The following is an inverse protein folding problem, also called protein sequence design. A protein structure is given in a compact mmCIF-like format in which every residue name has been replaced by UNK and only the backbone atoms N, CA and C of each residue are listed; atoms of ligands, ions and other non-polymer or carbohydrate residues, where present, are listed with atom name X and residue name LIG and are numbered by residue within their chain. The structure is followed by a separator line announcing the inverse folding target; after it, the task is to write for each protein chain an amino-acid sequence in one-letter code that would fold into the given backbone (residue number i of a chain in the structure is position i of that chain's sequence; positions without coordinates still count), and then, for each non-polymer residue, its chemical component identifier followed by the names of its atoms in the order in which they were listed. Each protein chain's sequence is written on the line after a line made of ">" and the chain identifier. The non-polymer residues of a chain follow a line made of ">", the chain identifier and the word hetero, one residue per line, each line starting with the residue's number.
data_IF_691243264006
#
_entry.id   IF_691243264006
#
_cell.length_a   1.000
_cell.length_b   1.000
_cell.length_c   1.000
_cell.angle_alpha   90.00
_cell.angle_beta   90.00
_cell.angle_gamma   90.00
#
_symmetry.space_group_name_H-M   'P 1'
#
loop_
_entity.id
_entity.type
_entity.pdbx_description
1 polymer ?
#
# COMPACT_ATOMS: atom_id res chain seq x y z
N UNK A 1 15.30 -37.02 22.51
CA UNK A 1 15.88 -36.10 22.11
C UNK A 1 15.06 -34.84 21.65
N UNK A 2 14.37 -33.99 21.43
CA UNK A 2 13.81 -32.90 20.44
C UNK A 2 14.88 -32.22 19.59
N UNK A 3 14.70 -32.95 18.10
CA UNK A 3 15.80 -32.31 17.77
C UNK A 3 15.82 -30.73 16.98
N UNK A 4 17.02 -29.80 17.23
CA UNK A 4 17.05 -28.49 16.85
C UNK A 4 16.04 -28.24 15.85
N UNK A 5 15.98 -29.13 14.85
CA UNK A 5 15.19 -28.59 13.87
C UNK A 5 13.31 -28.13 14.23
N UNK A 6 13.21 -28.53 15.11
CA UNK A 6 11.82 -27.79 15.72
C UNK A 6 11.81 -26.23 15.98
N UNK A 7 12.68 -26.03 16.85
CA UNK A 7 12.85 -24.79 17.45
C UNK A 7 12.87 -23.76 16.99
N UNK A 8 13.91 -23.89 15.39
CA UNK A 8 14.21 -23.68 13.92
C UNK A 8 13.06 -22.74 13.38
N UNK A 9 12.01 -23.97 13.29
CA UNK A 9 10.65 -23.42 12.79
C UNK A 9 9.84 -22.78 13.07
N UNK A 10 9.84 -23.09 14.76
CA UNK A 10 8.73 -22.21 15.38
C UNK A 10 9.24 -20.70 14.86
N UNK A 11 10.50 -20.14 15.28
CA UNK A 11 10.86 -18.73 15.77
C UNK A 11 11.15 -18.23 14.42
N UNK A 12 11.00 -19.37 12.97
CA UNK A 12 10.81 -18.85 11.99
C UNK A 12 9.53 -18.10 11.46
N UNK A 13 8.24 -19.20 12.17
CA UNK A 13 7.29 -18.77 12.14
C UNK A 13 6.88 -17.09 12.24
N UNK A 14 7.20 -17.41 14.00
CA UNK A 14 6.91 -15.51 14.51
C UNK A 14 7.38 -14.79 13.98
N UNK A 15 8.86 -14.78 13.28
CA UNK A 15 9.37 -14.16 12.20
C UNK A 15 8.39 -13.28 11.38
N UNK A 16 7.99 -14.40 10.60
CA UNK A 16 6.94 -13.98 9.83
C UNK A 16 5.52 -13.30 10.51
N UNK A 17 4.84 -13.36 10.98
CA UNK A 17 3.78 -13.47 11.47
C UNK A 17 4.53 -11.46 12.16
N UNK A 18 5.80 -11.35 12.95
CA UNK A 18 5.99 -10.17 12.97
C UNK A 18 6.17 -9.32 11.66
N UNK A 19 6.34 -9.90 10.38
CA UNK A 19 6.95 -8.89 9.35
C UNK A 19 5.40 -8.83 8.50
N UNK A 20 4.42 -9.94 8.70
CA UNK A 20 3.05 -9.39 8.48
C UNK A 20 2.04 -8.28 8.93
N UNK A 21 2.32 -8.48 10.49
CA UNK A 21 2.11 -7.37 11.11
C UNK A 21 2.82 -5.88 10.90
N UNK A 22 3.95 -6.04 10.63
CA UNK A 22 4.76 -4.63 10.13
C UNK A 22 4.57 -3.83 8.79
N UNK A 23 4.07 -4.81 7.82
CA UNK A 23 3.60 -5.28 6.30
C UNK A 23 2.78 -4.09 6.27
N UNK A 24 1.49 -4.45 7.39
CA UNK A 24 0.33 -4.27 7.31
C UNK A 24 0.11 -2.67 7.99
N UNK A 25 0.56 -2.55 9.14
CA UNK A 25 0.92 -1.26 9.62
C UNK A 25 1.51 -0.21 8.47
N UNK A 26 2.69 -0.55 7.89
CA UNK A 26 2.91 0.44 7.09
C UNK A 26 2.34 0.70 5.58
N UNK A 27 1.48 -0.51 5.29
CA UNK A 27 0.35 -0.30 4.13
C UNK A 27 -0.84 0.54 4.56
N UNK A 28 -1.50 0.09 5.55
CA UNK A 28 -2.10 0.81 6.53
C UNK A 28 -2.06 2.22 6.44
N UNK A 29 -0.93 2.92 6.90
CA UNK A 29 -0.19 4.19 6.95
C UNK A 29 -0.02 4.89 5.45
N UNK A 30 0.60 4.25 4.90
CA UNK A 30 0.18 4.65 3.05
C UNK A 30 -1.46 5.11 2.54
N UNK A 31 -2.18 4.25 3.20
CA UNK A 31 -3.29 4.37 2.40
C UNK A 31 -4.34 5.93 3.39
N UNK A 32 -4.00 5.48 4.39
CA UNK A 32 -4.42 7.08 4.85
C UNK A 32 -3.76 8.26 4.27
N UNK A 33 -2.42 8.01 4.34
CA UNK A 33 -1.72 9.69 3.51
C UNK A 33 -1.96 9.61 2.38
N UNK A 34 -2.21 8.72 0.94
CA UNK A 34 -3.09 9.07 0.01
C UNK A 34 -4.42 9.12 -0.39
N UNK A 35 -5.16 9.11 1.01
CA UNK A 35 -6.67 9.44 1.16
C UNK A 35 -6.52 10.61 2.01
N UNK A 36 -5.73 11.00 2.65
CA UNK A 36 -5.12 12.74 2.94
C UNK A 36 -5.15 13.60 1.97
N UNK A 37 -4.05 12.65 0.68
CA UNK A 37 -3.82 13.58 -0.03
C UNK A 37 -4.44 14.12 -1.50
N UNK A 38 -5.77 12.56 -1.23
CA UNK A 38 -6.30 13.10 -2.55
C UNK A 38 -7.52 14.31 -1.99
N UNK A 39 -7.60 14.24 -0.71
CA UNK A 39 -8.23 16.18 -0.28
C UNK A 39 -7.74 17.31 -0.52
N UNK A 40 -6.85 17.25 -0.93
CA UNK A 40 -5.83 18.77 -1.55
C UNK A 40 -5.33 18.65 -3.00
N UNK A 41 -6.02 17.90 -3.72
CA UNK A 41 -5.29 17.83 -5.30
C UNK A 41 -5.47 19.89 -5.83
N UNK A 42 -4.37 20.20 -5.48
CA UNK A 42 -3.76 21.43 -6.14
C UNK A 42 -2.33 21.87 -5.64
N UNK A 43 -1.43 21.01 -5.25
CA UNK A 43 0.12 21.30 -5.12
C UNK A 43 1.31 20.28 -6.16
N UNK A 44 1.22 20.15 -7.09
CA UNK A 44 2.45 20.26 -7.96
C UNK A 44 3.76 21.03 -7.42
N UNK A 45 4.76 20.42 -7.03
CA UNK A 45 6.07 20.81 -6.98
C UNK A 45 6.64 21.49 -5.43
N UNK A 46 6.70 20.50 -4.90
CA UNK A 46 7.81 20.93 -3.64
C UNK A 46 9.40 20.28 -4.21
N UNK A 47 10.70 20.34 -4.76
CA UNK A 47 11.52 20.02 -4.88
C UNK A 47 11.77 21.46 -4.03
N UNK A 48 12.47 21.55 -3.11
CA UNK A 48 13.56 22.77 -2.67
C UNK A 48 13.77 21.81 -1.03
N UNK A 49 15.07 21.17 -1.20
CA UNK A 49 15.43 21.30 0.15
C UNK A 49 16.10 22.95 0.88
N UNK A 50 15.40 23.20 1.61
CA UNK A 50 16.38 23.93 2.81
C UNK A 50 14.75 24.00 4.04
N UNK A 51 15.80 23.67 5.13
CA UNK A 51 14.79 23.84 6.58
C UNK A 51 14.32 24.82 6.78
N UNK A 52 13.06 24.60 6.92
CA UNK A 52 12.22 25.75 8.24
C UNK A 52 10.98 25.27 9.15
N UNK A 53 11.55 24.80 10.49
CA UNK A 53 10.69 24.51 11.73
C UNK A 53 9.83 25.23 11.48
N UNK A 54 8.59 25.18 10.85
CA UNK A 54 6.83 25.48 11.12
C UNK A 54 6.00 24.94 10.69
N UNK A 55 5.28 24.63 11.33
CA UNK A 55 4.01 23.60 11.40
C UNK A 55 3.33 23.55 9.60
N UNK A 56 3.40 22.74 8.83
CA UNK A 56 2.95 22.26 7.76
C UNK A 56 1.98 21.15 8.41
N UNK A 57 0.51 21.09 8.37
CA UNK A 57 0.11 20.47 9.01
C UNK A 57 -0.11 19.18 7.90
N UNK A 58 0.24 18.68 6.87
CA UNK A 58 0.21 17.68 5.71
C UNK A 58 1.70 17.30 5.83
N UNK A 59 2.78 17.50 7.13
CA UNK A 59 3.82 16.74 6.89
C UNK A 59 3.91 15.58 8.40
N UNK A 60 2.96 15.38 8.74
CA UNK A 60 2.16 14.49 9.69
C UNK A 60 2.26 12.95 9.30
N UNK A 61 1.97 12.79 8.19
CA UNK A 61 1.81 12.08 7.85
C UNK A 61 2.87 10.82 7.41
N UNK A 62 3.83 11.37 6.70
CA UNK A 62 5.23 11.20 5.47
C UNK A 62 6.20 10.57 6.95
N UNK A 63 6.12 11.30 8.18
CA UNK A 63 7.00 10.77 8.84
C UNK A 63 6.99 9.93 9.79
N UNK A 64 5.54 9.34 10.40
CA UNK A 64 4.92 8.30 10.31
C UNK A 64 4.95 7.10 9.83
N UNK A 65 4.95 7.32 9.23
CA UNK A 65 4.52 6.25 7.48
C UNK A 65 6.57 5.88 7.28
N UNK A 66 7.19 6.94 7.70
CA UNK A 66 8.50 6.60 7.63
C UNK A 66 9.62 5.89 8.43
N UNK A 67 8.69 5.88 9.63
CA UNK A 67 9.19 4.94 10.84
C UNK A 67 8.56 3.60 10.18
N UNK A 68 7.60 3.61 10.19
CA UNK A 68 6.68 1.79 9.99
C UNK A 68 7.53 1.56 8.55
N UNK A 69 7.83 2.17 7.93
CA UNK A 69 8.70 1.64 6.56
C UNK A 69 10.39 0.81 6.77
N UNK A 70 10.48 1.88 7.56
CA UNK A 70 12.39 1.12 8.11
C UNK A 70 12.07 -0.22 9.37
N UNK A 71 10.70 0.09 10.02
CA UNK A 71 10.63 -1.27 10.88
C UNK A 71 10.10 -2.81 10.00
N UNK A 72 9.32 -2.12 9.34
CA UNK A 72 8.84 -3.69 8.24
C UNK A 72 10.23 -3.46 7.46
N UNK A 73 11.14 -2.80 7.10
CA UNK A 73 11.98 -3.05 5.67
C UNK A 73 12.94 -3.70 6.90
N UNK A 74 13.78 -3.63 7.78
CA UNK A 74 14.39 -4.27 8.89
C UNK A 74 13.64 -5.62 9.51
N UNK A 75 12.59 -5.98 10.04
CA UNK A 75 12.34 -7.08 9.88
C UNK A 75 11.61 -7.78 8.59
N UNK A 76 11.51 -7.66 8.00
CA UNK A 76 11.14 -8.64 6.38
C UNK A 76 12.48 -8.71 5.67
N UNK A 77 12.25 -10.11 5.07
CA UNK A 77 13.09 -10.44 4.06
C UNK A 77 13.09 -9.89 2.84
N UNK A 78 14.20 -9.56 2.05
CA UNK A 78 14.41 -8.40 1.10
C UNK A 78 13.60 -9.17 -0.15
N UNK A 79 13.37 -10.22 0.03
CA UNK A 79 12.67 -10.87 -1.56
C UNK A 79 11.47 -10.67 -1.29
N UNK A 80 10.66 -11.05 0.41
CA UNK A 80 9.55 -10.32 0.35
C UNK A 80 8.98 -9.12 0.11
N UNK A 81 10.10 -8.35 0.89
CA UNK A 81 9.46 -6.81 0.59
C UNK A 81 9.29 -6.15 -1.11
N UNK A 82 10.56 -6.68 -1.80
CA UNK A 82 10.10 -6.63 -3.69
C UNK A 82 8.78 -6.85 -3.73
N UNK A 83 8.36 -8.43 -2.95
CA UNK A 83 7.19 -9.17 -3.58
C UNK A 83 5.92 -8.12 -3.30
N UNK A 84 6.24 -8.03 -2.09
CA UNK A 84 4.69 -7.34 -1.52
C UNK A 84 4.54 -5.75 -1.88
N UNK A 85 5.72 -4.95 -2.15
CA UNK A 85 5.57 -3.56 -2.61
C UNK A 85 5.20 -3.57 -4.18
N UNK A 86 5.74 -4.98 -5.23
CA UNK A 86 5.20 -5.05 -6.48
C UNK A 86 3.65 -5.39 -6.83
N UNK A 87 3.19 -6.45 -5.19
CA UNK A 87 2.11 -6.56 -5.26
C UNK A 87 0.79 -5.21 -4.81
N UNK A 88 1.08 -4.46 -4.34
CA UNK A 88 0.42 -3.30 -3.78
C UNK A 88 0.53 -2.36 -5.05
N UNK A 89 1.46 -2.42 -5.88
CA UNK A 89 1.26 -1.75 -6.77
C UNK A 89 0.34 -1.98 -8.14
N UNK A 90 0.82 -3.79 -8.15
CA UNK A 90 -0.32 -4.26 -9.16
C UNK A 90 -1.74 -4.10 -9.16
N UNK A 91 -1.72 -4.34 -7.71
CA UNK A 91 -3.53 -4.31 -7.01
C UNK A 91 -3.55 -2.86 -7.09
N UNK A 92 -3.33 -1.72 -7.17
CA UNK A 92 -3.82 -0.37 -7.25
C UNK A 92 -3.69 0.06 -8.72
N UNK A 93 -3.45 -0.51 -9.82
CA UNK A 93 -3.23 -0.34 -11.28
C UNK A 93 -4.40 -1.00 -11.82
N UNK A 94 -4.98 -2.46 -10.91
CA UNK A 94 -5.48 -3.08 -11.63
C UNK A 94 -7.37 -2.57 -10.92
N UNK A 95 -7.33 -2.17 -9.78
CA UNK A 95 -8.49 -1.53 -9.16
C UNK A 95 -8.70 -0.38 -10.05
N UNK A 96 -7.45 1.15 -10.54
CA UNK A 96 -7.94 1.59 -11.41
C UNK A 96 -8.32 1.27 -12.80
N UNK A 97 -8.00 0.38 -13.36
CA UNK A 97 -8.22 -0.52 -14.85
C UNK A 97 -9.87 -0.89 -14.37
N UNK A 98 -10.00 -1.85 -13.15
CA UNK A 98 -11.36 -2.00 -13.59
C UNK A 98 -12.53 -0.60 -13.08
N UNK A 99 -12.00 0.61 -11.99
CA UNK A 99 -13.03 0.89 -11.95
C UNK A 99 -13.00 2.11 -13.53
N UNK A 100 -12.22 2.48 -14.26
CA UNK A 100 -11.97 3.13 -15.56
C UNK A 100 -13.07 1.78 -16.12
N UNK A 101 -12.91 1.14 -16.82
CA UNK A 101 -13.62 -0.20 -17.42
C UNK A 101 -15.15 0.08 -17.22
N UNK A 102 -15.49 -0.06 -15.46
CA UNK A 102 -16.85 0.39 -15.25
C UNK A 102 -17.51 1.60 -15.71
N UNK A 103 -16.53 2.95 -15.59
CA UNK A 103 -17.61 3.73 -15.86
C UNK A 103 -17.64 4.10 -16.94
N UNK A 104 -16.58 3.54 -18.02
CA UNK A 104 -16.85 3.74 -19.17
C UNK A 104 -18.22 2.71 -19.80
N UNK A 105 -18.43 1.08 -19.01
CA UNK A 105 -19.71 0.50 -19.15
C UNK A 105 -21.20 1.63 -18.52
N UNK A 106 -21.16 2.24 -17.60
CA UNK A 106 -21.98 3.09 -16.97
C UNK A 106 -21.89 4.48 -18.12
N UNK A 107 -21.18 5.07 -18.64
CA UNK A 107 -21.09 6.39 -19.76
C UNK A 107 -21.38 5.78 -20.65
N UNK A 108 -21.15 4.59 -21.55
CA UNK A 108 -21.92 4.01 -22.47
C UNK A 108 -23.39 3.51 -23.05
N UNK A 109 -24.12 3.47 -21.90
CA UNK A 109 -25.37 3.15 -21.95
C UNK A 109 -25.91 2.39 -22.28
N UNK A 110 -25.32 1.12 -22.05
CA UNK A 110 -25.55 -0.82 -22.81
C UNK A 110 -26.92 -0.98 -21.98
N UNK A 111 -28.20 -1.00 -22.36
CA UNK A 111 -28.99 -1.37 -21.89
C UNK A 111 -29.15 -2.79 -22.13
N UNK A 112 -28.90 -3.87 -21.01
CA UNK A 112 -29.11 -5.15 -21.05
C UNK A 112 -30.70 -5.87 -22.12
N UNK A 113 -30.94 -5.15 -22.70
CA UNK A 113 -32.38 -5.11 -22.93
C UNK A 113 -32.59 -5.79 -24.58
N UNK A 114 -31.10 -6.03 -24.85
CA UNK A 114 -31.06 -6.68 -26.60
C UNK A 114 -30.45 -7.64 -26.92
N UNK A 115 -30.37 -8.48 -25.84
CA UNK A 115 -29.78 -9.89 -25.86
C UNK A 115 -30.97 -11.21 -26.15
N UNK A 116 -32.03 -10.77 -26.51
CA UNK A 116 -33.16 -11.72 -26.34
C UNK A 116 -33.84 -11.61 -28.34
N UNK A 117 -33.43 -11.19 -29.18
CA UNK A 117 -33.97 -11.30 -30.32
C UNK A 117 -32.70 -12.23 -31.33
N UNK A 118 -33.24 -13.52 -31.24
CA UNK A 118 -31.82 -14.11 -32.67
C UNK A 118 -32.25 -15.51 -32.58
#
# INVERSE_FOLDING_TARGET
>A
MPSETSLTTQTQREKRENCWRLRDAYFTCLDFAEASTANNVGSENVKNSNLDKKQNKNVIDSRECTQKKKEYEEACPSSWIVYFNKRRELEKQQRIRVVAAKELELSSGISESEISAG
#
